data_IF_305430003060
#
_entry.id   IF_305430003060
#
_cell.length_a   1.000
_cell.length_b   1.000
_cell.length_c   1.000
_cell.angle_alpha   90.00
_cell.angle_beta   90.00
_cell.angle_gamma   90.00
#
_symmetry.space_group_name_H-M   'P 1'
#
loop_
_entity.id
_entity.type
_entity.pdbx_description
1 polymer ?
#
# COMPACT_ATOMS: atom_id res chain seq x y z
N UNK A 1 -15.42 -0.74 23.23
CA UNK A 1 -13.93 -1.54 23.11
C UNK A 1 -13.46 -2.08 21.85
N UNK A 2 -13.52 -1.93 21.02
CA UNK A 2 -13.02 -2.80 19.74
C UNK A 2 -11.57 -3.56 19.79
N UNK A 3 -11.09 -4.24 20.30
CA UNK A 3 -9.72 -4.43 19.90
C UNK A 3 -9.58 -5.24 18.57
N UNK A 4 -8.95 -3.86 17.88
CA UNK A 4 -8.35 -4.71 16.63
C UNK A 4 -7.51 -5.88 16.70
N UNK A 5 -7.57 -6.97 16.37
CA UNK A 5 -6.36 -8.07 16.96
C UNK A 5 -5.78 -7.60 16.04
N UNK A 6 -4.38 -7.25 16.71
CA UNK A 6 -2.82 -7.40 16.01
C UNK A 6 -2.83 -8.40 15.24
N UNK A 7 -2.69 -9.10 14.12
CA UNK A 7 -2.48 -10.20 13.56
C UNK A 7 -1.07 -10.40 13.68
N UNK A 8 -0.82 -11.66 14.12
CA UNK A 8 0.58 -11.95 15.11
C UNK A 8 1.29 -11.92 13.48
N UNK A 9 2.60 -11.24 13.52
CA UNK A 9 2.94 -10.80 12.26
C UNK A 9 3.37 -12.34 11.37
N UNK A 10 3.47 -12.63 10.54
CA UNK A 10 4.01 -13.88 9.95
C UNK A 10 5.25 -14.31 10.49
N UNK A 11 6.34 -15.17 10.33
CA UNK A 11 7.43 -15.47 10.15
C UNK A 11 8.33 -14.70 8.97
N UNK A 12 7.06 -13.98 7.36
CA UNK A 12 8.06 -13.52 6.37
C UNK A 12 7.88 -11.92 6.93
N UNK A 13 7.04 -11.75 7.44
CA UNK A 13 6.95 -9.89 7.87
C UNK A 13 7.97 -9.97 9.03
N UNK A 14 7.90 -10.93 10.19
CA UNK A 14 9.11 -10.76 11.37
C UNK A 14 10.15 -10.84 10.32
N UNK A 15 10.80 -11.66 9.32
CA UNK A 15 12.12 -11.45 8.88
C UNK A 15 12.57 -10.38 7.94
N UNK A 16 11.28 -10.17 7.41
CA UNK A 16 11.43 -8.65 6.92
C UNK A 16 11.81 -7.42 7.55
N UNK A 17 10.95 -7.44 9.02
CA UNK A 17 11.03 -6.08 9.91
C UNK A 17 12.89 -6.21 10.75
N UNK A 18 13.17 -7.64 10.94
CA UNK A 18 14.63 -8.10 10.77
C UNK A 18 15.47 -7.36 10.08
N UNK A 19 15.42 -7.52 8.57
CA UNK A 19 16.16 -7.09 7.53
C UNK A 19 15.82 -5.52 7.20
N UNK A 20 15.13 -4.52 7.28
CA UNK A 20 14.51 -3.60 7.48
C UNK A 20 14.09 -2.83 8.30
N UNK A 21 14.94 -2.79 9.32
CA UNK A 21 14.14 -1.84 10.74
C UNK A 21 13.52 -0.26 10.96
N UNK A 22 13.79 0.58 9.48
CA UNK A 22 13.32 1.35 9.60
C UNK A 22 12.23 1.58 8.74
N UNK A 23 12.00 0.65 7.93
CA UNK A 23 10.67 0.54 7.29
C UNK A 23 9.44 -0.28 8.33
N UNK A 24 10.35 -0.70 9.31
CA UNK A 24 9.12 -1.64 10.49
C UNK A 24 8.80 -0.22 11.47
N UNK A 25 10.09 0.79 11.56
CA UNK A 25 9.51 2.29 12.64
C UNK A 25 8.59 2.84 11.74
N UNK A 26 8.63 2.99 10.85
CA UNK A 26 7.86 3.80 9.46
C UNK A 26 6.20 3.35 9.27
N UNK A 27 6.18 1.90 9.50
CA UNK A 27 4.71 1.47 9.41
C UNK A 27 4.44 1.61 10.52
N UNK A 28 5.51 1.52 11.92
CA UNK A 28 4.84 1.50 13.23
C UNK A 28 4.26 2.83 13.59
N UNK A 29 5.09 4.01 12.88
CA UNK A 29 4.19 5.37 13.47
C UNK A 29 3.31 5.90 12.76
N UNK A 30 2.84 5.41 11.05
CA UNK A 30 1.94 5.72 10.39
C UNK A 30 0.50 4.46 11.16
N UNK A 31 0.90 3.34 11.60
CA UNK A 31 0.00 2.65 12.19
C UNK A 31 -1.06 3.49 13.59
N UNK A 32 0.25 4.07 14.21
CA UNK A 32 -0.06 4.88 15.31
C UNK A 32 -1.22 6.10 15.17
N UNK A 33 -1.13 6.35 14.25
CA UNK A 33 -1.79 7.63 13.62
C UNK A 33 -3.39 6.93 13.23
N UNK A 34 -3.46 5.61 13.24
CA UNK A 34 -4.92 4.78 13.14
C UNK A 34 -5.66 5.46 12.02
N UNK A 35 -6.37 4.67 11.51
CA UNK A 35 -7.52 4.74 10.31
C UNK A 35 -7.11 6.34 9.59
N UNK A 36 -7.28 6.27 8.41
CA UNK A 36 -7.83 7.61 7.60
C UNK A 36 -9.58 7.84 7.86
N UNK A 37 -10.09 8.62 8.34
CA UNK A 37 -11.91 9.02 8.19
C UNK A 37 -11.98 8.75 6.48
N UNK A 38 -13.09 8.67 6.69
CA UNK A 38 -13.75 8.17 5.18
C UNK A 38 -14.30 9.13 4.72
N UNK A 39 -14.30 10.33 5.02
CA UNK A 39 -14.38 11.45 4.06
C UNK A 39 -13.10 11.67 3.52
N UNK A 40 -12.09 11.17 4.28
CA UNK A 40 -10.88 11.77 3.62
C UNK A 40 -10.58 11.56 2.05
N UNK A 41 -10.46 12.51 1.44
CA UNK A 41 -10.03 12.81 -0.13
C UNK A 41 -8.82 13.41 -0.54
N UNK A 42 -7.43 12.13 -0.43
CA UNK A 42 -6.49 12.70 -0.98
C UNK A 42 -6.55 13.16 -1.83
N UNK A 43 -5.70 14.43 -2.47
CA UNK A 43 -5.13 14.87 -3.62
C UNK A 43 -4.04 14.84 -4.45
N UNK A 44 -2.93 14.25 -3.62
CA UNK A 44 -2.00 13.13 -4.47
C UNK A 44 -2.71 11.58 -3.62
N UNK A 45 -1.76 10.68 -4.62
CA UNK A 45 -1.64 9.49 -4.25
C UNK A 45 -0.40 8.64 -5.35
N UNK A 46 -0.02 8.58 -4.10
CA UNK A 46 1.58 7.44 -5.04
C UNK A 46 1.45 6.47 -4.62
N UNK A 47 1.75 5.39 -5.66
CA UNK A 47 2.27 3.96 -5.59
C UNK A 47 3.91 4.12 -5.78
N UNK A 48 4.34 3.34 -4.40
CA UNK A 48 5.72 3.33 -4.39
C UNK A 48 6.24 1.67 -4.28
N UNK A 49 7.24 2.00 -4.61
CA UNK A 49 8.17 0.37 -5.13
C UNK A 49 9.31 0.57 -4.54
N UNK A 50 9.37 -0.37 -3.39
CA UNK A 50 11.09 0.16 -2.31
C UNK A 50 11.06 1.58 -2.92
N UNK A 51 10.14 2.40 -1.99
CA UNK A 51 10.19 4.01 -1.73
C UNK A 51 10.46 4.88 -2.88
N UNK A 52 9.93 4.17 -4.38
CA UNK A 52 10.79 5.17 -5.15
C UNK A 52 9.00 5.00 -5.94
N UNK A 53 8.60 6.52 -6.09
CA UNK A 53 7.26 6.83 -6.92
C UNK A 53 7.24 6.60 -8.23
N UNK A 54 6.39 5.25 -8.79
CA UNK A 54 6.17 4.23 -9.42
C UNK A 54 5.05 5.03 -10.22
N UNK A 55 4.06 5.01 -9.46
CA UNK A 55 2.88 6.08 -10.00
C UNK A 55 2.29 7.38 -9.32
N UNK A 56 2.25 8.43 -9.92
CA UNK A 56 1.71 9.69 -9.17
C UNK A 56 0.40 9.86 -9.37
N UNK A 57 -0.52 10.11 -9.11
CA UNK A 57 -2.02 10.76 -9.74
C UNK A 57 -2.06 11.89 -8.58
N UNK A 58 -2.38 12.99 -9.49
CA UNK A 58 -2.68 14.09 -9.06
C UNK A 58 -3.66 14.89 -9.35
N UNK A 59 -4.76 15.73 -8.99
CA UNK A 59 -5.49 16.40 -9.33
C UNK A 59 -6.32 16.07 -10.82
N UNK A 60 -6.71 14.05 -10.26
CA UNK A 60 -7.18 13.71 -11.33
C UNK A 60 -6.69 13.29 -12.86
N UNK A 61 -5.45 13.37 -12.75
CA UNK A 61 -4.79 12.65 -13.52
C UNK A 61 -3.34 12.05 -13.00
N UNK A 62 -2.61 11.07 -14.02
CA UNK A 62 -1.11 10.93 -14.11
C UNK A 62 -0.16 11.94 -14.38
N UNK A 63 0.14 12.31 -12.95
CA UNK A 63 1.41 13.38 -13.31
C UNK A 63 2.71 12.97 -13.41
N UNK A 64 3.23 11.26 -12.85
CA UNK A 64 4.81 10.50 -12.95
C UNK A 64 3.65 9.03 -13.10
N UNK A 65 4.63 8.42 -14.40
CA UNK A 65 4.55 6.74 -14.17
C UNK A 65 5.97 6.67 -14.84
N UNK A 66 6.47 5.27 -14.41
CA UNK A 66 7.60 4.23 -14.89
C UNK A 66 6.89 3.43 -15.36
N UNK A 67 8.02 2.59 -16.03
CA UNK A 67 7.88 1.30 -16.37
C UNK A 67 8.67 0.36 -16.00
N UNK A 68 7.87 -0.49 -14.98
CA UNK A 68 8.69 -1.76 -14.88
C UNK A 68 9.41 -2.37 -16.21
N UNK A 69 10.44 -3.11 -15.71
CA UNK A 69 10.86 -4.67 -16.38
C UNK A 69 9.86 -5.33 -16.53
N UNK A 70 9.64 -6.18 -17.73
CA UNK A 70 8.60 -7.13 -17.85
C UNK A 70 8.98 -8.58 -16.87
N UNK A 71 7.97 -8.76 -16.12
CA UNK A 71 8.01 -9.68 -14.99
C UNK A 71 8.93 -9.52 -13.44
N UNK A 72 9.13 -7.92 -13.18
CA UNK A 72 9.48 -7.58 -12.08
C UNK A 72 8.53 -7.89 -11.21
N UNK A 73 8.78 -8.10 -9.86
CA UNK A 73 7.88 -8.36 -8.72
C UNK A 73 8.25 -7.35 -7.76
N UNK A 74 8.07 -6.23 -7.24
CA UNK A 74 8.59 -5.68 -6.34
C UNK A 74 8.48 -6.85 -4.51
N UNK A 75 9.40 -6.15 -4.22
CA UNK A 75 9.51 -7.22 -3.04
C UNK A 75 8.19 -6.70 -1.39
N UNK A 76 8.20 -5.22 -1.91
CA UNK A 76 6.57 -4.91 -1.16
C UNK A 76 6.85 -3.58 -1.75
N UNK A 77 5.88 -3.17 -1.70
CA UNK A 77 4.92 -1.58 -2.42
C UNK A 77 4.30 -1.44 -1.36
N UNK A 78 3.32 0.24 -1.48
CA UNK A 78 3.00 0.97 -0.29
C UNK A 78 2.13 2.23 -1.29
N UNK A 79 1.10 2.80 -0.30
CA UNK A 79 0.38 3.74 -0.90
C UNK A 79 0.57 4.64 -0.39
N UNK A 80 1.32 5.92 -0.83
CA UNK A 80 0.92 7.02 0.10
C UNK A 80 0.16 8.07 -0.17
N UNK A 81 -0.83 9.06 0.87
CA UNK A 81 -0.99 10.09 0.34
C UNK A 81 -0.43 11.30 0.98
N UNK A 82 -1.20 12.16 0.03
CA UNK A 82 -0.46 13.75 -0.09
C UNK A 82 0.88 13.38 0.47
N UNK A 83 1.66 12.89 -0.27
CA UNK A 83 3.08 12.46 -0.24
C UNK A 83 3.77 12.00 1.02
N UNK A 84 3.27 12.08 2.06
CA UNK A 84 3.68 10.98 3.25
C UNK A 84 3.37 10.27 4.00
N UNK A 85 1.84 10.44 4.12
CA UNK A 85 0.64 9.65 4.87
C UNK A 85 0.81 7.98 4.18
N UNK A 86 1.64 7.36 4.73
CA UNK A 86 1.74 5.89 4.18
C UNK A 86 0.06 5.36 4.85
N UNK A 87 -0.75 5.22 3.68
CA UNK A 87 -2.47 4.96 3.78
C UNK A 87 -2.28 3.07 3.85
N UNK A 88 -1.36 2.34 2.57
CA UNK A 88 -1.18 0.86 2.85
C UNK A 88 0.17 0.69 2.52
N UNK A 89 0.32 -0.91 3.23
CA UNK A 89 1.91 -1.12 2.85
C UNK A 89 1.59 -2.79 2.37
N UNK A 90 1.99 -3.05 1.74
CA UNK A 90 2.19 -4.69 1.22
C UNK A 90 3.55 -5.25 0.69
N UNK A 91 3.63 -6.21 1.53
CA UNK A 91 4.75 -7.34 1.53
C UNK A 91 4.01 -8.32 0.08
N UNK A 92 4.94 -8.47 -0.93
CA UNK A 92 4.77 -9.64 -1.37
C UNK A 92 5.18 -10.89 -0.90
N UNK A 93 4.11 -12.35 -1.21
CA UNK A 93 3.39 -11.74 -2.54
C UNK A 93 1.86 -11.39 -2.12
N UNK A 94 1.58 -10.61 -0.90
CA UNK A 94 0.19 -9.79 -0.52
C UNK A 94 0.24 -10.11 0.85
N UNK A 95 0.98 -10.17 1.46
CA UNK A 95 0.67 -9.96 2.99
C UNK A 95 0.69 -8.62 3.48
N UNK A 96 -0.58 -7.94 3.59
CA UNK A 96 -0.45 -6.52 4.36
C UNK A 96 0.05 -6.17 5.62
N UNK A 97 0.81 -5.41 5.65
CA UNK A 97 1.57 -5.43 6.82
C UNK A 97 1.03 -3.86 7.64
N UNK A 98 0.54 -3.02 6.61
CA UNK A 98 -0.54 -1.66 7.08
C UNK A 98 -2.08 -1.21 6.41
N UNK A 99 -2.89 -1.48 7.01
CA UNK A 99 -4.02 -0.75 6.18
C UNK A 99 -4.87 0.48 7.13
N UNK A 100 -4.63 1.85 6.80
CA UNK A 100 -5.60 2.63 7.24
C UNK A 100 -6.79 2.96 5.97
N UNK A 101 -7.07 2.23 4.89
CA UNK A 101 -7.71 2.57 4.09
C UNK A 101 -8.86 2.20 4.19
N UNK A 102 -9.58 1.48 5.09
CA UNK A 102 -10.65 0.73 5.66
C UNK A 102 -11.83 1.57 5.63
N UNK A 103 -11.76 2.29 6.07
CA UNK A 103 -12.90 3.57 6.04
C UNK A 103 -13.06 4.26 4.81
N UNK A 104 -12.02 4.22 3.99
CA UNK A 104 -12.28 5.30 2.72
C UNK A 104 -13.27 4.80 1.33
N UNK A 105 -14.53 5.49 1.84
CA UNK A 105 -14.96 4.89 0.81
C UNK A 105 -14.99 4.71 -0.63
N UNK A 106 -14.30 5.56 -1.37
CA UNK A 106 -13.95 5.91 -2.86
C UNK A 106 -12.40 4.77 -3.14
N UNK A 107 -11.85 4.00 -2.24
CA UNK A 107 -10.31 3.54 -2.13
C UNK A 107 -10.67 2.66 -3.68
N UNK A 108 -11.45 1.70 -3.66
CA UNK A 108 -11.38 0.86 -4.85
C UNK A 108 -11.65 1.62 -6.43
N UNK A 109 -11.84 3.00 -6.63
CA UNK A 109 -12.19 3.53 -7.62
C UNK A 109 -11.47 4.39 -7.86
N UNK A 110 -10.23 5.02 -6.54
CA UNK A 110 -9.19 5.34 -6.65
C UNK A 110 -7.97 4.55 -7.35
N UNK A 111 -8.05 3.15 -6.90
CA UNK A 111 -7.46 1.95 -7.42
C UNK A 111 -7.76 1.54 -8.79
N UNK A 112 -9.03 1.68 -9.25
CA UNK A 112 -9.30 1.29 -10.39
C UNK A 112 -8.75 2.64 -11.67
N UNK A 113 -8.96 3.39 -11.24
CA UNK A 113 -8.93 5.23 -12.09
C UNK A 113 -7.43 5.09 -12.02
N UNK A 114 -6.38 4.85 -11.29
CA UNK A 114 -4.75 4.70 -11.30
C UNK A 114 -4.60 3.77 -12.33
N UNK A 115 -5.44 2.99 -13.26
CA UNK A 115 -5.15 1.71 -13.95
C UNK A 115 -4.78 0.46 -13.47
N UNK A 116 -4.32 0.85 -11.86
CA UNK A 116 -4.21 -0.58 -10.70
C UNK A 116 -5.09 -1.60 -11.06
N UNK A 117 -6.32 -1.50 -12.14
CA UNK A 117 -7.24 -2.36 -12.13
C UNK A 117 -6.29 -3.69 -12.38
N UNK A 118 -5.62 -3.76 -13.36
CA UNK A 118 -4.77 -5.25 -14.17
C UNK A 118 -3.59 -5.17 -12.82
N UNK A 119 -3.24 -4.51 -12.21
CA UNK A 119 -2.06 -4.90 -11.08
C UNK A 119 -2.61 -5.44 -9.72
N UNK A 120 -3.91 -4.67 -9.33
CA UNK A 120 -4.64 -5.50 -8.84
C UNK A 120 -5.09 -6.54 -8.84
N UNK A 121 -5.80 -6.75 -10.05
CA UNK A 121 -6.65 -8.04 -10.41
C UNK A 121 -5.36 -9.13 -10.73
N UNK A 122 -4.44 -8.90 -11.39
CA UNK A 122 -3.14 -10.15 -11.48
C UNK A 122 -2.42 -10.35 -9.99
N UNK A 123 -2.38 -9.62 -8.85
CA UNK A 123 -2.32 -9.44 -7.54
C UNK A 123 -3.40 -10.33 -7.02
N UNK A 124 -4.28 -10.41 -7.25
CA UNK A 124 -5.44 -11.00 -6.12
C UNK A 124 -5.62 -12.14 -6.84
N UNK A 125 -5.51 -12.23 -8.12
CA UNK A 125 -5.37 -13.34 -8.57
C UNK A 125 -4.26 -14.79 -8.14
N UNK A 126 -2.91 -13.77 -8.48
CA UNK A 126 -2.11 -14.92 -7.91
C UNK A 126 -2.31 -15.09 -6.14
N UNK A 127 -3.06 -14.36 -5.37
CA UNK A 127 -3.48 -14.61 -4.35
C UNK A 127 -4.29 -15.53 -4.12
N UNK A 128 -5.11 -16.00 -4.88
CA UNK A 128 -6.47 -16.88 -4.63
C UNK A 128 -6.04 -18.59 -5.05
N UNK A 129 -5.28 -18.56 -5.74
CA UNK A 129 -4.29 -19.70 -7.02
C UNK A 129 -3.03 -20.36 -5.51
N UNK A 130 -2.66 -19.61 -4.34
CA UNK A 130 -2.25 -19.93 -3.45
C UNK A 130 -2.97 -20.92 -2.20
#
# INVERSE_FOLDING_TARGET
>A
MNTLAVKQASRTALAFYEAEPKIQQYIQEQAAKGDLPGEYTPTVVEVKFEGLTYLRYEAGEITASRECSKGYVPPFWEICFDEDELALFVLNPGEILLDRTAQIAEMDEILKNCELRSFAEDLRNRVQDS
#
